data_IF_880684724492
#
_entry.id   IF_880684724492
#
_cell.length_a   1.000
_cell.length_b   1.000
_cell.length_c   1.000
_cell.angle_alpha   90.00
_cell.angle_beta   90.00
_cell.angle_gamma   90.00
#
_symmetry.space_group_name_H-M   'P 1'
#
loop_
_entity.id
_entity.type
_entity.pdbx_description
1 polymer ?
#
# COMPACT_ATOMS: atom_id res chain seq x y z
N UNK A 1 -6.99 -5.28 11.48
CA UNK A 1 -7.23 -5.45 10.55
C UNK A 1 -8.07 -6.57 10.54
N UNK A 2 -8.99 -5.91 9.66
CA UNK A 2 -10.40 -6.86 9.86
C UNK A 2 -9.75 -7.91 8.63
N UNK A 3 -9.64 -9.62 8.89
CA UNK A 3 -9.45 -10.68 8.29
C UNK A 3 -10.22 -10.27 6.37
N UNK A 4 -11.52 -9.68 6.57
CA UNK A 4 -12.29 -9.70 5.04
C UNK A 4 -11.41 -8.45 4.14
N UNK A 5 -11.04 -7.17 5.15
CA UNK A 5 -10.45 -6.41 4.28
C UNK A 5 -8.83 -7.04 3.87
N UNK A 6 -8.23 -7.96 4.74
CA UNK A 6 -6.86 -8.28 4.44
C UNK A 6 -7.24 -9.25 3.27
N UNK A 7 -8.25 -10.13 3.25
CA UNK A 7 -8.28 -11.03 1.99
C UNK A 7 -8.70 -10.17 0.87
N UNK A 8 -9.34 -9.04 0.66
CA UNK A 8 -9.19 -8.12 -0.25
C UNK A 8 -8.51 -7.64 -0.66
N UNK A 9 -6.94 -7.17 -0.15
CA UNK A 9 -5.93 -6.98 -0.35
C UNK A 9 -5.01 -7.72 -0.80
N UNK A 10 -4.98 -8.93 -0.41
CA UNK A 10 -4.04 -10.10 -0.86
C UNK A 10 -4.67 -10.37 -2.15
N UNK A 11 -5.89 -10.49 -2.48
CA UNK A 11 -6.72 -10.76 -3.78
C UNK A 11 -6.02 -9.90 -4.70
N UNK A 12 -5.74 -8.60 -4.51
CA UNK A 12 -5.65 -6.86 -5.36
C UNK A 12 -4.07 -7.44 -5.78
N UNK A 13 -3.45 -7.90 -4.99
CA UNK A 13 -1.98 -7.94 -4.93
C UNK A 13 -1.66 -9.04 -6.26
N UNK A 14 -2.67 -10.10 -5.54
CA UNK A 14 -2.29 -11.42 -6.82
C UNK A 14 -2.63 -11.32 -7.96
N UNK A 15 -3.79 -10.43 -8.43
CA UNK A 15 -4.42 -9.71 -9.74
C UNK A 15 -3.01 -9.24 -10.27
N UNK A 16 -2.55 -8.07 -9.69
CA UNK A 16 -1.10 -7.46 -9.93
C UNK A 16 -0.20 -7.95 -10.33
N UNK A 17 0.27 -8.84 -9.45
CA UNK A 17 1.23 -9.86 -9.91
C UNK A 17 0.90 -10.98 -11.04
N UNK A 18 -0.42 -11.25 -11.31
CA UNK A 18 -1.01 -11.75 -12.64
C UNK A 18 -0.77 -11.22 -13.61
N UNK A 19 -1.09 -10.29 -13.85
CA UNK A 19 -1.02 -9.18 -14.91
C UNK A 19 0.39 -9.17 -15.20
N UNK A 20 1.12 -8.46 -14.31
CA UNK A 20 2.96 -8.19 -14.54
C UNK A 20 3.86 -9.35 -15.06
N UNK A 21 2.75 -10.36 -14.29
CA UNK A 21 3.96 -11.61 -14.84
C UNK A 21 5.07 -11.99 -13.87
N UNK A 22 4.68 -11.34 -12.43
CA UNK A 22 5.59 -11.51 -11.38
C UNK A 22 4.62 -12.29 -10.03
N UNK A 23 5.95 -12.45 -9.06
CA UNK A 23 5.08 -12.77 -7.72
C UNK A 23 4.44 -11.72 -6.70
N UNK A 24 3.42 -12.29 -5.53
CA UNK A 24 2.74 -11.09 -4.97
C UNK A 24 4.31 -10.53 -4.37
N UNK A 25 5.27 -11.31 -3.84
CA UNK A 25 6.37 -10.51 -2.82
C UNK A 25 7.19 -10.01 -3.72
N UNK A 26 7.30 -9.80 -5.22
CA UNK A 26 7.80 -8.27 -5.87
C UNK A 26 7.02 -7.35 -5.60
N UNK A 27 5.32 -7.88 -6.09
CA UNK A 27 4.72 -6.65 -6.06
C UNK A 27 4.47 -5.76 -4.32
N UNK A 28 4.55 -6.61 -3.68
CA UNK A 28 4.68 -5.76 -2.39
C UNK A 28 5.74 -5.24 -1.73
N UNK A 29 7.28 -5.57 -2.70
CA UNK A 29 8.72 -4.88 -2.59
C UNK A 29 8.48 -3.75 -3.37
N UNK A 30 7.37 -3.62 -3.86
CA UNK A 30 7.73 -2.56 -4.95
C UNK A 30 6.74 -1.50 -4.24
N UNK A 31 5.65 -2.21 -3.79
CA UNK A 31 4.48 -1.31 -3.13
C UNK A 31 5.22 -0.14 -2.16
N UNK A 32 6.23 -0.76 -1.34
CA UNK A 32 6.93 -0.44 0.00
C UNK A 32 7.65 0.24 -0.69
N UNK A 33 8.75 0.28 -1.91
CA UNK A 33 9.22 1.12 -2.06
C UNK A 33 8.94 2.45 -2.34
N UNK A 34 7.73 2.65 -3.09
CA UNK A 34 7.07 2.89 -3.78
C UNK A 34 6.34 3.95 -2.18
N UNK A 35 5.83 3.33 -1.38
CA UNK A 35 5.19 4.03 0.05
C UNK A 35 6.64 5.09 0.73
N UNK A 36 7.82 4.34 0.53
CA UNK A 36 9.05 5.07 1.74
C UNK A 36 9.40 6.08 0.60
N UNK A 37 9.25 6.41 -1.00
CA UNK A 37 9.40 7.71 -1.53
C UNK A 37 8.75 8.20 -1.68
N UNK A 38 7.14 8.16 -1.23
CA UNK A 38 6.20 8.94 -0.93
C UNK A 38 5.94 9.99 0.16
N UNK A 39 6.37 8.88 0.93
CA UNK A 39 6.61 9.54 2.70
C UNK A 39 7.89 10.81 2.77
N UNK A 40 9.33 10.77 1.64
CA UNK A 40 9.84 11.89 1.61
C UNK A 40 9.54 12.65 0.56
N UNK A 41 8.69 12.92 -0.17
CA UNK A 41 7.85 13.29 -0.40
C UNK A 41 8.15 15.02 0.21
N UNK A 42 8.61 15.91 -0.05
CA UNK A 42 7.81 16.85 0.77
C UNK A 42 7.09 17.83 0.69
N UNK A 43 6.26 17.59 -0.71
CA UNK A 43 5.25 18.24 -1.51
C UNK A 43 3.59 18.49 -0.01
N UNK A 44 2.94 19.18 -0.22
CA UNK A 44 2.03 19.54 0.91
C UNK A 44 1.12 18.17 0.25
N UNK A 45 0.91 17.85 -0.64
CA UNK A 45 -0.55 16.65 -1.24
C UNK A 45 -0.24 15.46 -0.56
N UNK A 46 1.49 14.83 -0.64
CA UNK A 46 1.80 13.97 -0.19
C UNK A 46 1.48 13.80 1.49
N UNK A 47 1.86 15.10 1.87
CA UNK A 47 2.23 14.86 3.53
C UNK A 47 0.40 14.80 4.03
N UNK A 48 -0.41 15.71 3.38
CA UNK A 48 -1.54 14.97 3.65
C UNK A 48 -2.23 13.83 3.67
N UNK A 49 -2.06 13.20 2.21
CA UNK A 49 -2.12 11.86 2.02
C UNK A 49 -1.47 11.08 3.21
N UNK A 50 0.02 10.76 3.36
CA UNK A 50 0.25 10.19 4.80
C UNK A 50 -0.24 10.23 5.93
N UNK A 51 -0.36 11.63 6.27
CA UNK A 51 -1.35 11.91 7.12
C UNK A 51 -2.48 11.41 7.96
N UNK A 52 -3.32 11.03 6.93
CA UNK A 52 -4.39 10.64 6.80
C UNK A 52 -4.60 8.99 7.03
N UNK A 53 -3.52 8.37 6.88
CA UNK A 53 -3.25 7.19 7.61
C UNK A 53 -3.20 6.66 9.11
N UNK A 54 -4.13 5.85 9.66
CA UNK A 54 -4.08 5.97 11.23
C UNK A 54 -3.33 4.88 11.87
N UNK A 55 -1.49 5.74 11.26
CA UNK A 55 -0.76 4.65 11.36
C UNK A 55 0.27 4.94 12.51
N UNK A 56 -0.10 5.95 13.36
CA UNK A 56 0.52 6.32 15.06
C UNK A 56 2.02 5.60 15.06
N UNK A 57 2.19 6.68 13.55
CA UNK A 57 4.16 6.52 13.33
C UNK A 57 4.59 5.45 12.80
N UNK A 58 3.93 5.18 12.21
CA UNK A 58 4.83 3.61 11.56
C UNK A 58 4.20 3.72 10.15
N UNK A 59 5.13 3.34 9.35
CA UNK A 59 4.49 2.75 7.81
C UNK A 59 3.51 2.18 7.71
N UNK A 60 2.95 2.77 7.01
CA UNK A 60 1.60 1.86 6.47
C UNK A 60 2.23 0.38 5.89
N UNK A 61 1.09 -0.97 5.61
CA UNK A 61 1.46 -1.81 5.14
C UNK A 61 1.18 -1.83 3.42
N UNK A 62 1.75 -2.68 2.69
CA UNK A 62 0.91 -2.38 1.36
C UNK A 62 -0.52 -2.72 1.31
N UNK A 63 -1.02 -3.50 2.16
CA UNK A 63 -2.38 -3.49 2.04
C UNK A 63 -2.83 -2.47 2.71
N UNK A 64 -2.44 -2.26 3.68
CA UNK A 64 -3.01 -1.05 3.86
C UNK A 64 -3.58 0.38 3.26
N UNK A 65 -2.51 -0.06 1.79
CA UNK A 65 -2.26 1.49 1.06
C UNK A 65 -3.60 0.81 0.23
N UNK A 66 -3.48 -0.60 -0.58
CA UNK A 66 -4.50 -1.02 -1.24
C UNK A 66 -5.64 -0.35 -1.04
N UNK A 67 -6.03 -1.01 0.40
CA UNK A 67 -7.53 -0.89 0.83
C UNK A 67 -8.01 0.75 1.04
N UNK A 68 -6.95 1.90 1.20
CA UNK A 68 -7.27 3.17 1.37
C UNK A 68 -7.65 3.83 -0.24
N UNK A 69 -7.19 2.85 -1.13
CA UNK A 69 -7.38 3.65 -2.52
C UNK A 69 -8.31 3.16 -3.38
N UNK A 70 -9.10 1.80 -2.29
CA UNK A 70 -10.02 0.98 -2.98
C UNK A 70 -11.31 1.74 -2.65
N UNK A 71 -10.64 2.39 -1.25
CA UNK A 71 -12.22 3.42 -1.06
C UNK A 71 -13.17 4.46 -1.78
#
# INVERSE_FOLDING_TARGET
MDSKKLRIAENALRQIAEREGTTVDAVREEIRAAIAMGRNDPSPAARAFWQSFPCEGREPTPEEVILRLAE
#
